data_IF_970062282972
#
_entry.id   IF_970062282972
#
_cell.length_a   1.000
_cell.length_b   1.000
_cell.length_c   1.000
_cell.angle_alpha   90.00
_cell.angle_beta   90.00
_cell.angle_gamma   90.00
#
_symmetry.space_group_name_H-M   'P 1'
#
loop_
_entity.id
_entity.type
_entity.pdbx_description
1 polymer ?
#
# COMPACT_ATOMS: atom_id res chain seq x y z
N UNK A 1 -12.95 13.17 11.52
CA UNK A 1 -12.83 13.21 13.39
C UNK A 1 -13.89 13.63 14.65
N UNK A 2 -13.70 15.08 14.22
CA UNK A 2 -14.86 15.82 15.22
C UNK A 2 -16.01 15.15 15.18
N UNK A 3 -16.55 14.02 14.44
CA UNK A 3 -18.28 13.76 14.60
C UNK A 3 -17.90 12.34 14.66
N UNK A 4 -17.00 11.15 15.06
CA UNK A 4 -16.40 10.08 14.91
C UNK A 4 -16.52 8.79 14.41
N UNK A 5 -16.68 9.64 12.90
CA UNK A 5 -16.82 8.69 11.12
C UNK A 5 -15.18 8.28 11.16
N UNK A 6 -15.43 6.99 11.09
CA UNK A 6 -14.55 6.30 10.78
C UNK A 6 -13.49 6.79 8.95
N UNK A 7 -12.19 7.13 9.12
CA UNK A 7 -11.80 7.45 7.98
C UNK A 7 -10.87 6.19 6.68
N UNK A 8 -11.26 5.93 5.87
CA UNK A 8 -10.19 4.98 5.15
C UNK A 8 -9.95 5.93 3.59
N UNK A 9 -8.55 5.90 4.31
CA UNK A 9 -7.40 6.00 2.81
C UNK A 9 -7.31 5.10 2.12
N UNK A 10 -7.02 5.42 0.67
CA UNK A 10 -6.80 5.07 -0.42
C UNK A 10 -5.51 5.57 -1.13
N UNK A 11 -5.08 5.03 -1.26
CA UNK A 11 -3.67 5.60 -2.44
C UNK A 11 -2.73 4.81 -3.32
N UNK A 12 -2.50 5.27 -4.94
CA UNK A 12 -1.88 4.34 -5.71
C UNK A 12 -0.68 4.81 -5.96
N UNK A 13 0.76 4.52 -6.41
CA UNK A 13 1.82 4.25 -6.80
C UNK A 13 1.88 3.53 -8.13
N UNK A 14 3.04 4.51 -8.50
CA UNK A 14 3.12 4.05 -10.27
C UNK A 14 2.48 4.36 -11.03
N UNK A 15 1.89 5.92 -11.14
CA UNK A 15 1.23 6.99 -11.80
C UNK A 15 2.02 7.45 -12.93
N UNK A 16 1.85 7.90 -14.14
CA UNK A 16 3.15 8.52 -14.68
C UNK A 16 4.02 9.90 -13.98
N UNK A 17 4.67 10.13 -14.42
CA UNK A 17 4.94 11.30 -13.87
C UNK A 17 5.54 11.07 -12.25
N UNK A 18 5.20 10.24 -11.43
CA UNK A 18 5.74 10.25 -10.26
C UNK A 18 7.27 9.93 -9.95
N UNK A 19 7.45 10.60 -9.10
CA UNK A 19 8.87 10.22 -8.48
C UNK A 19 9.27 9.67 -7.09
N UNK A 20 10.35 9.03 -6.92
CA UNK A 20 10.71 8.57 -6.02
C UNK A 20 10.42 9.92 -4.05
N UNK A 21 10.60 11.20 -4.93
CA UNK A 21 10.61 12.33 -3.90
C UNK A 21 9.05 12.25 -3.42
N UNK A 22 8.24 12.33 -4.73
CA UNK A 22 6.76 12.73 -4.52
C UNK A 22 5.98 11.40 -3.89
N UNK A 23 6.43 10.30 -4.02
CA UNK A 23 6.24 8.89 -3.16
C UNK A 23 6.63 9.44 -1.28
N UNK A 24 7.74 9.81 -1.13
CA UNK A 24 8.02 10.16 -0.13
C UNK A 24 7.09 10.71 0.18
N UNK A 25 7.00 12.30 -0.13
CA UNK A 25 5.89 13.15 0.18
C UNK A 25 4.19 12.71 0.41
N UNK A 26 3.95 12.00 -0.60
CA UNK A 26 2.64 11.14 -0.32
C UNK A 26 2.56 10.38 0.49
N UNK A 27 3.47 9.34 1.28
CA UNK A 27 3.86 8.36 2.64
C UNK A 27 3.32 9.69 3.51
N UNK A 28 4.33 10.86 3.94
CA UNK A 28 4.57 11.40 4.88
C UNK A 28 2.89 12.22 4.96
N UNK A 29 2.59 12.32 3.93
CA UNK A 29 1.01 13.26 4.20
C UNK A 29 -0.18 12.32 4.46
N UNK A 30 -0.06 10.94 3.80
CA UNK A 30 -0.65 9.91 4.60
C UNK A 30 -0.55 9.88 6.16
N UNK A 31 0.66 9.67 6.35
CA UNK A 31 0.72 9.24 7.93
C UNK A 31 0.22 10.83 8.97
N UNK A 32 0.63 11.52 8.29
CA UNK A 32 -0.06 13.45 8.96
C UNK A 32 -1.67 13.40 9.16
N UNK A 33 -1.88 12.85 7.47
CA UNK A 33 -3.31 12.90 7.67
C UNK A 33 -4.13 12.27 8.93
N UNK A 34 -3.53 10.81 9.22
CA UNK A 34 -3.83 10.11 10.39
C UNK A 34 -5.05 9.50 10.57
N UNK A 35 -5.56 9.06 9.15
CA UNK A 35 -7.65 8.75 9.11
C UNK A 35 -6.98 6.98 9.80
N UNK A 36 -8.53 6.29 9.99
CA UNK A 36 -8.33 5.01 10.85
C UNK A 36 -7.59 4.20 9.94
N UNK A 37 -7.70 4.06 8.54
CA UNK A 37 -7.55 2.77 7.60
C UNK A 37 -6.88 3.21 6.58
N UNK A 38 -5.46 2.61 5.91
CA UNK A 38 -5.09 3.06 4.95
C UNK A 38 -4.61 2.10 4.30
N UNK A 39 -5.20 1.67 2.57
CA UNK A 39 -4.73 1.04 1.54
C UNK A 39 -3.57 1.43 0.88
N UNK A 40 -2.70 0.89 0.04
CA UNK A 40 -1.88 1.20 -0.84
C UNK A 40 -2.03 0.27 -1.49
N UNK A 41 -1.82 0.55 -3.05
CA UNK A 41 -1.92 -0.09 -4.25
C UNK A 41 -0.87 0.21 -5.30
N UNK A 42 -0.89 -0.88 -6.61
CA UNK A 42 0.35 -0.15 -7.15
C UNK A 42 -0.61 -0.06 -8.56
N UNK A 43 -0.37 0.67 -9.72
CA UNK A 43 -1.44 1.35 -10.40
C UNK A 43 -1.07 0.41 -11.56
N UNK A 44 -2.20 0.03 -11.95
CA UNK A 44 -2.81 -1.27 -12.49
C UNK A 44 -3.14 -0.89 -13.81
N UNK A 45 -2.56 -0.72 -15.36
CA UNK A 45 -2.90 -0.20 -16.60
C UNK A 45 -4.21 -1.36 -16.94
N UNK A 46 -5.43 -1.44 -16.68
CA UNK A 46 -6.73 -1.74 -17.01
C UNK A 46 -6.80 -1.27 -18.40
N UNK A 47 -7.36 -2.68 -19.22
CA UNK A 47 -7.82 -2.55 -20.79
C UNK A 47 -8.53 -1.59 -20.83
N UNK A 48 -8.42 -0.94 -21.87
CA UNK A 48 -9.57 0.38 -22.44
C UNK A 48 -9.03 2.00 -21.88
N UNK A 49 -8.37 2.24 -21.00
CA UNK A 49 -8.42 3.00 -20.06
C UNK A 49 -7.20 3.86 -20.78
N UNK A 50 -7.05 5.14 -20.47
CA UNK A 50 -5.80 6.30 -21.08
C UNK A 50 -3.93 5.22 -20.02
N UNK A 51 -4.30 5.22 -19.04
CA UNK A 51 -3.48 4.58 -18.41
C UNK A 51 -2.45 3.41 -19.32
N UNK A 52 -3.45 2.46 -20.00
CA UNK A 52 -2.77 1.38 -20.64
C UNK A 52 -1.96 1.60 -21.97
N UNK A 53 -3.05 2.67 -22.64
CA UNK A 53 -2.50 3.75 -23.68
C UNK A 53 -1.34 3.83 -23.75
N UNK A 54 -1.11 4.68 -23.01
CA UNK A 54 -0.24 5.38 -22.28
C UNK A 54 1.55 4.74 -22.30
N UNK A 55 0.89 3.89 -21.08
CA UNK A 55 2.21 2.80 -20.91
C UNK A 55 2.41 1.55 -21.80
N UNK A 56 1.80 0.97 -23.01
CA UNK A 56 2.20 0.30 -23.82
C UNK A 56 2.79 1.12 -24.95
N UNK A 57 2.51 2.34 -25.68
CA UNK A 57 3.14 3.18 -26.53
C UNK A 57 4.01 3.90 -26.24
N UNK A 58 4.59 3.57 -24.78
CA UNK A 58 6.01 4.19 -24.44
C UNK A 58 6.63 2.80 -23.88
N UNK A 59 5.96 1.47 -24.06
CA UNK A 59 7.07 0.73 -23.86
C UNK A 59 6.99 0.35 -22.20
N UNK A 60 6.36 1.17 -21.43
CA UNK A 60 6.68 0.75 -19.91
C UNK A 60 5.76 -0.34 -19.29
N UNK A 61 4.86 -0.97 -20.04
CA UNK A 61 4.62 -2.10 -19.36
C UNK A 61 5.13 -3.34 -19.55
N UNK A 62 5.20 -3.87 -18.39
CA UNK A 62 5.97 -5.11 -18.75
C UNK A 62 5.55 -6.44 -18.79
N UNK A 63 4.29 -6.39 -18.41
CA UNK A 63 3.56 -7.58 -18.80
C UNK A 63 2.21 -7.79 -19.52
N UNK A 64 1.43 -8.71 -19.91
CA UNK A 64 0.04 -8.32 -20.39
C UNK A 64 -0.33 -9.98 -19.91
N UNK A 65 0.35 -10.64 -18.97
CA UNK A 65 -0.58 -11.76 -18.12
C UNK A 65 -1.69 -10.83 -17.24
N UNK A 66 -3.16 -11.06 -17.86
CA UNK A 66 -4.16 -10.88 -17.17
C UNK A 66 -3.99 -11.62 -15.78
N UNK A 67 -3.42 -12.79 -15.35
CA UNK A 67 -3.54 -13.33 -13.79
C UNK A 67 -2.66 -12.69 -13.12
N UNK A 68 -1.38 -11.86 -13.46
CA UNK A 68 -0.65 -10.69 -12.65
C UNK A 68 -1.54 -9.52 -13.00
N UNK A 69 -2.27 -8.89 -12.75
CA UNK A 69 -3.49 -7.75 -13.05
C UNK A 69 -4.53 -7.80 -11.61
N UNK A 70 -3.15 -7.62 -10.73
CA UNK A 70 -3.56 -7.58 -9.30
C UNK A 70 -2.86 -5.94 -8.69
N UNK A 71 -4.15 -5.43 -7.72
CA UNK A 71 -3.63 -4.37 -7.03
C UNK A 71 -2.78 -3.51 -6.52
N UNK A 72 -1.52 -4.92 -6.49
CA UNK A 72 -1.10 -5.21 -5.06
C UNK A 72 0.74 -4.98 -5.58
N UNK A 73 0.80 -5.71 -7.00
CA UNK A 73 1.39 -6.00 -8.16
C UNK A 73 1.85 -4.87 -8.88
N UNK A 74 3.44 -4.29 -9.05
CA UNK A 74 3.42 -3.14 -10.23
C UNK A 74 4.08 -4.04 -11.74
N UNK A 75 3.23 -3.37 -12.57
CA UNK A 75 2.95 -4.09 -13.73
C UNK A 75 3.67 -3.27 -14.54
N UNK A 76 4.50 -1.86 -14.53
CA UNK A 76 4.53 -0.78 -14.72
C UNK A 76 6.38 -0.57 -14.40
N UNK A 77 7.11 -0.21 -15.73
CA UNK A 77 8.57 0.79 -15.22
C UNK A 77 8.62 1.30 -16.02
N UNK A 78 9.03 2.57 -15.11
CA UNK A 78 10.02 3.90 -16.00
C UNK A 78 11.47 4.08 -16.08
N UNK A 79 11.63 4.89 -16.47
CA UNK A 79 12.85 5.13 -16.71
C UNK A 79 13.80 5.70 -15.44
N UNK A 80 12.68 6.37 -14.88
CA UNK A 80 12.77 7.33 -13.39
C UNK A 80 12.25 6.42 -12.43
N UNK A 81 11.81 5.85 -11.96
CA UNK A 81 10.80 5.10 -11.02
C UNK A 81 10.92 3.25 -11.74
N UNK A 82 11.86 2.33 -10.90
CA UNK A 82 11.44 0.95 -11.60
C UNK A 82 10.20 0.52 -10.62
N UNK A 83 9.80 -0.78 -11.51
CA UNK A 83 8.78 -1.62 -10.73
C UNK A 83 9.00 -1.82 -9.47
N UNK A 84 10.21 -2.36 -9.08
CA UNK A 84 10.68 -3.10 -7.56
C UNK A 84 10.80 -1.66 -6.79
N UNK A 85 10.67 -0.32 -7.27
CA UNK A 85 10.77 0.60 -6.42
C UNK A 85 9.45 1.20 -5.89
N UNK A 86 8.51 0.52 -7.02
CA UNK A 86 7.12 0.92 -7.02
C UNK A 86 6.73 -0.45 -5.08
N UNK A 87 6.93 -1.33 -5.96
CA UNK A 87 6.55 -2.31 -5.16
C UNK A 87 7.29 -2.13 -3.70
N UNK A 88 8.69 -1.81 -3.69
CA UNK A 88 9.25 -1.42 -2.16
C UNK A 88 8.41 0.23 -1.58
N UNK A 89 7.80 1.05 -2.33
CA UNK A 89 7.70 2.02 -1.90
C UNK A 89 5.74 1.58 -1.23
N UNK A 90 5.29 0.87 -1.88
CA UNK A 90 3.95 0.09 -1.03
C UNK A 90 4.28 -0.56 0.07
N UNK A 91 5.47 -1.02 0.16
CA UNK A 91 5.84 -2.03 1.31
C UNK A 91 5.94 -1.15 2.46
N UNK A 92 6.82 -0.15 2.18
CA UNK A 92 7.14 1.10 2.96
C UNK A 92 6.24 1.88 3.62
N UNK A 93 5.17 2.06 3.04
CA UNK A 93 4.07 2.98 3.59
C UNK A 93 3.25 2.30 4.04
N UNK A 94 3.13 0.63 4.11
CA UNK A 94 2.67 0.09 4.98
C UNK A 94 2.89 -0.13 6.43
N UNK A 95 4.30 -0.06 6.60
CA UNK A 95 4.91 -0.33 7.50
C UNK A 95 5.10 1.07 8.37
N UNK A 96 5.38 2.30 7.44
CA UNK A 96 5.21 3.90 8.51
C UNK A 96 4.12 3.71 8.78
N UNK A 97 2.88 3.10 7.83
CA UNK A 97 1.48 3.66 8.74
C UNK A 97 1.02 3.16 9.56
N UNK A 98 1.25 1.54 9.91
CA UNK A 98 0.59 0.67 10.63
C UNK A 98 1.35 0.20 11.91
N UNK A 99 2.80 0.82 11.75
CA UNK A 99 3.55 0.51 13.04
C UNK A 99 3.80 1.63 13.68
N UNK A 100 3.21 2.54 13.37
CA UNK A 100 3.24 4.13 14.60
C UNK A 100 3.21 3.39 15.70
N UNK A 101 3.82 3.82 16.53
CA UNK A 101 3.43 4.44 18.30
C UNK A 101 2.03 4.31 18.21
N UNK A 102 1.17 5.41 17.77
CA UNK A 102 0.57 5.93 17.89
C UNK A 102 -0.74 5.60 17.23
N UNK A 103 -0.40 4.83 16.43
CA UNK A 103 -1.35 3.89 15.73
C UNK A 103 -1.68 2.84 16.30
N UNK A 104 -0.61 2.02 16.98
CA UNK A 104 -0.79 0.76 17.54
C UNK A 104 -1.59 1.09 18.85
N UNK A 105 -1.14 1.82 19.66
CA UNK A 105 -1.34 2.88 21.37
C UNK A 105 -3.20 2.83 20.72
N UNK A 106 -3.34 3.37 19.83
CA UNK A 106 -5.26 4.12 19.56
C UNK A 106 -5.76 2.26 19.20
N UNK A 107 -5.57 1.64 18.74
CA UNK A 107 -5.75 0.19 18.46
C UNK A 107 -6.02 -0.34 19.40
N UNK A 108 -5.01 -0.83 20.63
CA UNK A 108 -5.14 -1.09 21.74
C UNK A 108 -6.16 -0.33 22.52
N UNK A 109 -6.00 0.54 22.65
CA UNK A 109 -7.51 1.32 23.63
C UNK A 109 -8.85 1.01 22.78
N UNK A 110 -8.84 0.56 21.83
CA UNK A 110 -10.19 -0.11 20.77
C UNK A 110 -10.36 -1.34 21.21
N UNK A 111 -9.51 -2.17 21.58
CA UNK A 111 -9.79 -3.89 22.06
C UNK A 111 -9.54 -4.01 23.83
N UNK A 112 -10.66 -4.91 24.08
CA UNK A 112 -10.48 -4.94 25.67
C UNK A 112 -9.49 -6.28 25.77
N UNK A 113 -8.72 -6.20 26.84
CA UNK A 113 -7.77 -6.86 27.30
C UNK A 113 -8.01 -8.51 27.08
N UNK A 114 -9.41 -8.77 27.62
CA UNK A 114 -9.69 -10.49 27.25
C UNK A 114 -9.47 -10.61 25.67
N UNK A 115 -9.35 -9.96 24.98
CA UNK A 115 -9.44 -10.10 23.31
C UNK A 115 -7.75 -10.41 23.02
N UNK A 116 -7.29 -10.28 23.56
CA UNK A 116 -5.79 -9.84 23.50
C UNK A 116 -4.59 -11.34 23.12
N UNK A 117 -5.16 -12.25 24.20
CA UNK A 117 -5.10 -13.94 24.50
C UNK A 117 -5.49 -13.83 22.56
N UNK A 118 -6.48 -13.77 21.61
CA UNK A 118 -6.69 -13.91 20.60
C UNK A 118 -5.78 -13.17 19.92
N UNK A 119 -5.94 -12.12 19.83
CA UNK A 119 -5.24 -10.98 19.00
C UNK A 119 -3.38 -11.34 18.59
N UNK A 120 -2.98 -11.53 19.99
CA UNK A 120 -1.54 -11.66 19.84
C UNK A 120 -1.18 -12.75 18.89
N UNK A 121 -1.33 -14.22 18.86
CA UNK A 121 -1.61 -15.29 17.76
C UNK A 121 -1.88 -14.86 16.84
N UNK A 122 -2.75 -14.23 16.37
CA UNK A 122 -2.85 -13.72 15.18
C UNK A 122 -1.93 -12.69 14.75
N UNK A 123 -1.43 -11.51 15.19
CA UNK A 123 -1.02 -10.77 15.00
C UNK A 123 0.41 -11.10 15.26
N UNK A 124 1.26 -12.15 15.56
CA UNK A 124 2.24 -12.83 15.57
C UNK A 124 2.40 -13.26 14.40
N UNK A 125 1.23 -14.52 13.94
CA UNK A 125 1.10 -15.23 12.21
C UNK A 125 1.58 -13.89 11.15
N UNK A 126 0.48 -13.26 11.44
CA UNK A 126 0.62 -12.19 10.44
C UNK A 126 1.79 -11.40 10.33
N UNK A 127 2.61 -10.77 11.39
CA UNK A 127 3.96 -10.62 11.21
C UNK A 127 4.85 -11.48 10.82
N UNK A 128 4.94 -12.86 10.97
CA UNK A 128 5.75 -14.03 10.94
C UNK A 128 5.92 -14.07 9.29
N UNK A 129 4.22 -14.08 8.63
CA UNK A 129 4.42 -14.29 6.87
C UNK A 129 4.02 -13.11 6.25
N UNK A 130 4.49 -11.73 6.97
CA UNK A 130 4.45 -10.22 6.23
C UNK A 130 6.00 -10.51 6.63
N UNK A 131 6.86 -11.01 7.44
CA UNK A 131 8.35 -10.41 7.53
C UNK A 131 9.02 -12.14 6.72
N UNK A 132 8.78 -13.08 6.22
CA UNK A 132 9.30 -14.30 5.82
C UNK A 132 8.81 -14.32 5.14
N UNK A 133 7.03 -13.97 4.30
CA UNK A 133 6.96 -14.66 2.75
C UNK A 133 6.92 -13.30 2.10
N UNK A 134 6.63 -11.76 2.13
CA UNK A 134 6.71 -10.58 1.93
C UNK A 134 5.05 -10.94 0.79
N UNK A 135 4.23 -11.58 1.43
CA UNK A 135 2.98 -11.29 0.34
C UNK A 135 1.76 -11.07 1.18
N UNK A 136 1.16 -10.41 0.44
CA UNK A 136 -0.30 -10.03 1.31
C UNK A 136 -1.30 -10.71 0.58
N UNK A 137 -1.91 -11.95 0.90
CA UNK A 137 -2.93 -12.28 0.19
C UNK A 137 -4.25 -11.25 1.09
N UNK A 138 -4.73 -10.67 0.92
CA UNK A 138 -5.68 -9.91 1.19
C UNK A 138 -6.99 -10.52 0.19
#
# INVERSE_FOLDING_TARGET
KKYGIKSQLHLIFGLPGETRESIETTIKRAIALNPDYAQFYCAVPFPGTEFRRYVVEKGYLLQTNWSEYEINNALVSYPQLSKEEIQTARKKAYRKFYFRPTYILKKMQEFPLREWKKIIPQAYHFFKGWVFSGEIQT
#
